data_IF_909602039527
#
_entry.id   IF_909602039527
#
_cell.length_a   1.000
_cell.length_b   1.000
_cell.length_c   1.000
_cell.angle_alpha   90.00
_cell.angle_beta   90.00
_cell.angle_gamma   90.00
#
_symmetry.space_group_name_H-M   'P 1'
#
loop_
_entity.id
_entity.type
_entity.pdbx_description
1 polymer ?
#
# COMPACT_ATOMS: atom_id res chain seq x y z
N UNK A 1 -18.65 -10.46 -5.19
CA UNK A 1 -18.06 -9.28 -5.33
C UNK A 1 -17.47 -9.36 -4.56
N UNK A 2 -15.78 -8.45 -4.84
CA UNK A 2 -14.94 -8.44 -3.70
C UNK A 2 -14.69 -6.72 -3.77
N UNK A 3 -14.70 -6.73 -2.97
CA UNK A 3 -14.12 -5.30 -2.53
C UNK A 3 -12.90 -5.38 -1.14
N UNK A 4 -12.04 -5.09 -1.94
CA UNK A 4 -10.52 -5.22 -1.11
C UNK A 4 -10.09 -3.59 -0.54
N UNK A 5 -9.62 -3.74 0.55
CA UNK A 5 -9.17 -2.35 1.14
C UNK A 5 -7.89 -2.33 0.62
N UNK A 6 -7.61 -1.22 0.29
CA UNK A 6 -6.33 -1.79 -0.23
C UNK A 6 -5.75 -0.01 0.14
N UNK A 7 -5.21 0.10 1.10
CA UNK A 7 -4.16 1.70 1.26
C UNK A 7 -2.46 1.55 0.79
N UNK A 8 -1.97 2.76 0.25
CA UNK A 8 -0.92 2.70 0.22
C UNK A 8 -0.95 4.04 0.93
N UNK A 9 0.74 3.81 1.76
CA UNK A 9 1.53 4.93 2.21
C UNK A 9 2.37 5.01 1.61
N UNK A 10 2.75 6.58 1.42
CA UNK A 10 3.59 7.07 0.43
C UNK A 10 4.16 8.45 -0.19
N UNK A 11 5.06 9.12 -0.67
CA UNK A 11 5.15 10.04 -0.69
C UNK A 11 5.31 10.77 -2.49
N UNK A 12 5.18 12.19 -2.35
CA UNK A 12 5.46 12.05 -3.90
C UNK A 12 6.53 11.88 -4.23
N UNK A 13 7.99 12.32 -3.21
CA UNK A 13 9.04 11.90 -4.10
C UNK A 13 9.72 10.23 -4.07
N UNK A 14 8.40 9.30 -3.43
CA UNK A 14 9.32 8.48 -3.53
C UNK A 14 8.89 7.10 -5.05
N UNK A 15 9.97 7.14 -5.48
CA UNK A 15 9.81 6.66 -7.16
C UNK A 15 9.27 5.22 -6.56
N UNK A 16 9.45 4.25 -5.91
CA UNK A 16 8.94 3.01 -5.35
C UNK A 16 7.16 3.02 -5.12
N UNK A 17 7.06 4.06 -4.42
CA UNK A 17 5.40 4.53 -4.14
C UNK A 17 4.72 4.77 -5.21
N UNK A 18 4.80 5.54 -6.50
CA UNK A 18 4.76 5.57 -7.52
C UNK A 18 4.72 4.43 -8.73
N UNK A 19 5.41 3.11 -8.12
CA UNK A 19 5.81 2.58 -8.80
C UNK A 19 3.97 1.37 -8.35
N UNK A 20 4.48 1.07 -7.37
CA UNK A 20 3.29 0.79 -6.08
C UNK A 20 1.91 1.03 -6.91
N UNK A 21 1.51 2.27 -7.21
CA UNK A 21 0.11 2.86 -7.45
C UNK A 21 0.40 2.77 -8.75
N UNK A 22 1.14 2.85 -9.51
CA UNK A 22 0.86 1.92 -11.03
C UNK A 22 0.99 0.90 -11.40
N UNK A 23 1.43 -0.14 -10.42
CA UNK A 23 0.91 -1.75 -10.29
C UNK A 23 -0.60 -1.70 -10.39
N UNK A 24 -0.83 -1.15 -8.98
CA UNK A 24 -2.15 -1.40 -8.78
C UNK A 24 -3.27 -1.14 -9.69
N UNK A 25 -2.92 0.21 -10.26
CA UNK A 25 -3.33 0.89 -11.39
C UNK A 25 -3.92 -0.11 -12.65
N UNK A 26 -2.93 -0.90 -12.99
CA UNK A 26 -2.79 -1.70 -13.86
C UNK A 26 -3.55 -2.72 -13.67
N UNK A 27 -3.62 -3.56 -12.83
CA UNK A 27 -4.59 -4.25 -12.02
C UNK A 27 -5.48 -3.97 -12.09
N UNK A 28 -6.36 -2.78 -11.93
CA UNK A 28 -7.85 -2.04 -11.86
C UNK A 28 -8.17 -2.57 -10.64
N UNK A 29 -6.89 -2.51 -9.57
CA UNK A 29 -7.40 -2.41 -8.25
C UNK A 29 -7.16 -1.13 -7.76
N UNK A 30 -8.61 -0.55 -6.74
CA UNK A 30 -8.95 0.49 -6.50
C UNK A 30 -7.62 0.41 -5.20
N UNK A 31 -7.55 1.65 -4.64
CA UNK A 31 -7.21 2.00 -3.50
C UNK A 31 -6.67 3.48 -2.98
N UNK A 32 -6.76 3.59 -1.44
CA UNK A 32 -6.58 4.57 -1.08
C UNK A 32 -4.89 5.41 -1.03
N UNK A 33 -4.51 6.37 -1.10
CA UNK A 33 -3.23 6.84 -1.19
C UNK A 33 -3.43 7.59 -0.34
N UNK A 34 -2.48 7.38 1.19
CA UNK A 34 -2.26 8.48 1.87
C UNK A 34 -0.98 9.13 1.66
N UNK A 35 -0.68 10.35 1.60
CA UNK A 35 0.47 11.24 1.75
C UNK A 35 1.10 11.27 2.99
N UNK A 36 2.27 10.83 3.73
CA UNK A 36 2.91 10.39 4.59
C UNK A 36 3.42 12.29 5.23
N UNK A 37 3.82 12.74 4.23
CA UNK A 37 4.39 14.09 4.41
C UNK A 37 3.13 15.06 4.39
N UNK A 38 1.90 14.62 3.60
CA UNK A 38 0.95 15.75 3.59
C UNK A 38 -0.29 15.86 4.96
N UNK A 39 -0.15 14.27 5.35
CA UNK A 39 -0.76 14.22 7.02
C UNK A 39 0.05 12.84 8.12
N UNK A 40 0.82 14.34 9.10
CA UNK A 40 1.63 13.60 10.06
C UNK A 40 0.85 12.01 10.71
N UNK A 41 -0.38 12.04 10.69
CA UNK A 41 -0.98 11.02 11.31
C UNK A 41 -0.80 9.57 9.87
N UNK A 42 -0.78 9.74 9.04
CA UNK A 42 -0.82 8.88 8.21
C UNK A 42 0.67 8.36 8.15
N UNK A 43 1.89 9.30 8.62
CA UNK A 43 3.13 9.08 8.72
C UNK A 43 3.01 7.82 10.02
N UNK A 44 2.06 7.82 10.48
CA UNK A 44 2.59 7.45 12.86
C UNK A 44 1.38 5.93 12.30
N UNK A 45 0.84 5.78 11.16
CA UNK A 45 -0.12 4.92 10.65
C UNK A 45 0.56 4.32 9.97
N UNK A 46 1.22 4.20 9.04
CA UNK A 46 2.06 3.46 8.11
C UNK A 46 3.31 3.09 9.03
N UNK A 47 3.95 3.71 10.22
CA UNK A 47 4.95 3.37 11.19
C UNK A 47 4.40 2.16 12.17
N UNK A 48 3.16 2.67 12.97
CA UNK A 48 2.44 1.40 13.52
C UNK A 48 1.85 0.04 13.06
N UNK A 49 1.75 0.38 11.76
CA UNK A 49 1.46 -0.70 10.92
C UNK A 49 2.32 -1.69 10.74
N UNK A 50 3.58 -1.25 10.01
CA UNK A 50 4.70 -2.01 9.48
C UNK A 50 6.20 -2.00 10.42
N UNK A 51 5.77 -1.67 11.71
CA UNK A 51 6.96 -1.44 12.85
C UNK A 51 8.08 -1.04 12.21
N UNK A 52 8.10 -0.20 11.01
CA UNK A 52 9.33 0.30 10.93
C UNK A 52 9.02 1.89 9.71
N UNK A 53 9.93 2.25 9.15
CA UNK A 53 9.59 3.65 8.72
C UNK A 53 9.89 3.54 7.25
N UNK A 54 10.03 2.74 6.75
CA UNK A 54 10.56 3.28 4.59
C UNK A 54 9.19 2.91 4.41
N UNK A 55 9.02 3.38 3.15
CA UNK A 55 7.60 3.93 2.40
C UNK A 55 8.43 3.16 1.16
N UNK A 56 7.34 2.51 0.39
CA UNK A 56 6.08 2.71 0.67
C UNK A 56 5.28 1.30 1.54
N UNK A 57 4.31 1.58 2.68
CA UNK A 57 3.11 0.70 3.31
C UNK A 57 2.08 0.25 2.25
N UNK A 58 2.08 -0.92 2.25
CA UNK A 58 0.93 -1.33 1.45
C UNK A 58 -0.08 -2.36 2.44
N UNK A 59 -0.98 -1.68 2.49
CA UNK A 59 -2.03 -2.35 3.45
C UNK A 59 -3.08 -3.37 2.59
N UNK A 60 -3.36 -4.38 2.49
CA UNK A 60 -4.18 -5.20 1.63
C UNK A 60 -4.98 -6.30 2.79
N UNK A 61 -6.50 -5.12 2.81
CA UNK A 61 -7.29 -5.67 3.79
C UNK A 61 -6.61 -6.64 5.46
N UNK A 62 -5.51 -5.57 5.68
CA UNK A 62 -5.05 -5.88 7.04
C UNK A 62 -3.67 -7.04 6.96
N UNK A 63 -3.55 -7.22 5.80
CA UNK A 63 -1.98 -7.65 5.22
C UNK A 63 -0.87 -6.40 4.88
N UNK A 64 -0.13 -6.60 5.62
CA UNK A 64 1.09 -5.16 5.51
C UNK A 64 2.05 -5.98 4.80
N UNK A 65 2.48 -5.24 3.49
CA UNK A 65 3.69 -5.06 2.75
C UNK A 65 4.28 -4.15 2.71
N UNK A 66 6.00 -4.58 3.20
CA UNK A 66 6.65 -3.25 2.71
C UNK A 66 7.60 -3.27 1.89
N UNK A 67 7.66 -2.20 1.16
CA UNK A 67 8.73 -2.04 -0.10
C UNK A 67 7.21 -1.93 -1.00
N UNK A 68 8.13 -1.60 -2.55
CA UNK A 68 7.13 -2.42 -3.79
C UNK A 68 7.32 -3.95 -3.63
N UNK A 69 6.53 -4.97 -3.22
CA UNK A 69 7.18 -6.07 -3.15
C UNK A 69 6.10 -6.78 -4.63
N UNK A 70 6.38 -7.25 -5.76
CA UNK A 70 5.20 -7.43 -6.60
C UNK A 70 4.81 -9.18 -5.84
N UNK A 71 5.52 -9.62 -5.40
CA UNK A 71 5.24 -11.44 -5.45
C UNK A 71 4.51 -11.03 -4.31
N UNK A 72 4.67 -10.48 -3.24
CA UNK A 72 4.05 -10.59 -1.89
C UNK A 72 2.63 -9.26 -2.13
N UNK A 73 2.43 -8.56 -2.95
CA UNK A 73 1.41 -7.85 -3.35
C UNK A 73 0.35 -9.16 -4.24
N UNK A 74 0.49 -9.70 -5.35
CA UNK A 74 -0.08 -10.62 -5.92
C UNK A 74 -0.91 -11.89 -5.03
N UNK A 75 0.36 -11.85 -3.96
CA UNK A 75 -0.27 -13.38 -3.11
C UNK A 75 -1.11 -12.84 -1.99
N UNK A 76 -1.06 -11.38 -1.60
CA UNK A 76 -2.44 -10.64 -0.75
C UNK A 76 -3.37 -10.65 -0.92
N UNK A 77 -3.21 -9.70 -2.79
CA UNK A 77 -4.33 -9.18 -3.29
C UNK A 77 -4.99 -11.09 -4.01
N UNK A 78 -4.51 -12.27 -4.26
CA UNK A 78 -5.34 -13.36 -4.24
C UNK A 78 -6.01 -13.90 -3.39
N UNK A 79 -4.81 -13.97 -1.95
CA UNK A 79 -5.31 -14.30 -0.71
C UNK A 79 -6.51 -13.59 -0.52
N UNK A 80 -7.01 -12.73 -0.46
CA UNK A 80 -8.47 -12.05 -0.06
C UNK A 80 -9.18 -11.91 -1.24
N UNK A 81 -8.77 -12.37 -2.52
CA UNK A 81 -9.83 -12.23 -3.12
C UNK A 81 -11.56 -13.21 -3.64
N UNK A 82 -12.40 -13.07 -3.94
CA UNK A 82 -12.99 -14.41 -3.66
C UNK A 82 -13.42 -14.97 -4.84
#
# INVERSE_FOLDING_TARGET
MNQQNVTIYGASWCAFCHAAKDYLDKLNVKYIYRDVDAEPEYGLEAVTKSGQRGIPVIDIDGTIIIGFDRPKIDFALKSHAD
#
